data_IF_773090406459
#
_entry.id   IF_773090406459
#
_cell.length_a   1.000
_cell.length_b   1.000
_cell.length_c   1.000
_cell.angle_alpha   90.00
_cell.angle_beta   90.00
_cell.angle_gamma   90.00
#
_symmetry.space_group_name_H-M   'P 1'
#
loop_
_entity.id
_entity.type
_entity.pdbx_description
1 polymer ?
#
# COMPACT_ATOMS: atom_id res chain seq x y z
N UNK A 1 10.53 22.82 1.78
CA UNK A 1 10.42 21.94 0.68
C UNK A 1 8.77 22.61 0.67
N UNK A 2 8.31 23.01 0.12
CA UNK A 2 6.85 22.92 -0.13
C UNK A 2 6.27 21.51 -0.80
N UNK A 3 5.54 20.58 0.13
CA UNK A 3 4.65 19.66 -0.32
C UNK A 3 3.94 19.41 -1.21
N UNK A 4 4.27 18.76 -2.75
CA UNK A 4 2.92 18.90 -3.59
C UNK A 4 1.63 18.29 -2.96
N UNK A 5 1.04 19.30 -3.68
CA UNK A 5 -0.79 19.00 -3.12
C UNK A 5 -1.14 17.53 -3.61
N UNK A 6 -0.37 16.77 -4.82
CA UNK A 6 -1.01 15.87 -5.31
C UNK A 6 -0.51 14.33 -4.51
N UNK A 7 0.45 14.80 -3.68
CA UNK A 7 1.25 13.27 -2.37
C UNK A 7 0.35 13.44 -1.52
N UNK A 8 0.27 14.58 -1.09
CA UNK A 8 -0.83 14.63 0.08
C UNK A 8 -2.29 14.01 -0.21
N UNK A 9 -2.60 13.95 -0.90
CA UNK A 9 -3.91 13.63 -1.93
C UNK A 9 -3.77 12.15 -2.08
N UNK A 10 -2.85 11.34 -2.78
CA UNK A 10 -2.71 10.17 -2.56
C UNK A 10 -2.30 9.76 -1.08
N UNK A 11 -1.90 10.44 -0.55
CA UNK A 11 -1.65 9.88 0.90
C UNK A 11 -3.01 9.88 2.00
N UNK A 12 -3.90 10.74 1.41
CA UNK A 12 -5.06 10.51 2.11
C UNK A 12 -5.53 9.47 1.48
N UNK A 13 -5.97 9.36 0.25
CA UNK A 13 -6.76 8.45 0.07
C UNK A 13 -5.60 6.52 0.17
N UNK A 14 -4.57 6.81 0.63
CA UNK A 14 -3.75 5.63 1.14
C UNK A 14 -4.27 5.69 2.48
N UNK A 15 -4.08 6.30 3.68
CA UNK A 15 -4.52 6.33 4.88
C UNK A 15 -6.19 5.35 5.10
N UNK A 16 -6.90 6.22 3.85
CA UNK A 16 -8.76 5.52 4.05
C UNK A 16 -8.63 4.48 3.75
N UNK A 17 -7.79 3.85 2.81
CA UNK A 17 -7.52 2.43 1.90
C UNK A 17 -6.91 1.62 3.09
N UNK A 18 -6.20 2.08 4.36
CA UNK A 18 -5.99 1.23 5.22
C UNK A 18 -6.93 1.36 6.36
N UNK A 19 -7.32 2.30 6.49
CA UNK A 19 -8.66 1.85 7.44
C UNK A 19 -10.11 0.98 7.15
N UNK A 20 -9.95 1.24 5.60
CA UNK A 20 -10.94 0.30 5.37
C UNK A 20 -10.45 -1.57 5.24
N UNK A 21 -9.18 -1.12 5.27
CA UNK A 21 -8.56 -2.88 5.04
C UNK A 21 -8.62 -3.36 6.46
N UNK A 22 -8.17 -2.60 7.55
CA UNK A 22 -7.53 -3.21 8.54
C UNK A 22 -8.56 -4.07 9.16
N UNK A 23 -9.76 -3.70 8.96
CA UNK A 23 -10.54 -4.37 9.75
C UNK A 23 -10.95 -5.80 9.06
N UNK A 24 -10.53 -5.74 7.50
CA UNK A 24 -10.77 -7.02 6.44
C UNK A 24 -9.85 -8.07 7.02
N UNK A 25 -8.58 -7.60 7.81
CA UNK A 25 -7.52 -8.81 8.43
C UNK A 25 -8.61 -9.61 9.63
N UNK A 26 -9.65 -9.32 10.54
CA UNK A 26 -10.25 -10.36 11.27
C UNK A 26 -11.30 -11.10 10.60
N UNK A 27 -11.83 -10.52 8.94
CA UNK A 27 -12.89 -11.46 8.51
C UNK A 27 -12.74 -12.77 8.17
N UNK A 28 -13.55 -13.47 8.29
CA UNK A 28 -13.88 -14.64 7.79
C UNK A 28 -13.06 -15.15 6.47
N UNK A 29 -13.27 -14.33 5.84
CA UNK A 29 -12.62 -14.65 3.91
C UNK A 29 -11.12 -15.18 4.86
N UNK A 30 -10.40 -13.90 5.37
CA UNK A 30 -8.98 -14.16 5.47
C UNK A 30 -8.53 -15.24 5.84
N UNK A 31 -9.29 -15.28 7.25
CA UNK A 31 -9.25 -16.74 8.57
C UNK A 31 -9.50 -18.30 7.97
N UNK A 32 -10.35 -17.76 6.60
CA UNK A 32 -10.37 -19.56 5.73
C UNK A 32 -8.96 -19.76 5.14
N UNK A 33 -8.57 -19.35 4.62
CA UNK A 33 -7.49 -19.07 4.00
C UNK A 33 -6.17 -20.19 4.92
N UNK A 34 -5.91 -20.48 6.09
CA UNK A 34 -5.22 -20.57 7.28
C UNK A 34 -5.08 -20.05 7.93
N UNK A 35 -4.17 -20.43 9.39
CA UNK A 35 -4.24 -19.66 10.74
C UNK A 35 -3.43 -18.83 10.91
N UNK A 36 -2.41 -18.59 9.48
CA UNK A 36 -1.35 -17.35 10.14
C UNK A 36 -1.75 -16.72 8.98
N UNK A 37 -2.74 -16.88 7.58
CA UNK A 37 -2.97 -15.65 6.80
C UNK A 37 -3.17 -14.52 7.84
N UNK A 38 -4.45 -14.37 8.68
CA UNK A 38 -4.39 -13.04 9.20
C UNK A 38 -3.36 -12.45 9.36
N UNK A 39 -2.18 -12.69 10.15
CA UNK A 39 -1.11 -12.20 10.59
C UNK A 39 -0.06 -11.50 9.29
N UNK A 40 -0.24 -12.65 8.26
CA UNK A 40 0.55 -11.86 7.48
C UNK A 40 0.22 -10.76 6.90
N UNK A 41 -1.31 -10.84 6.15
CA UNK A 41 -2.45 -9.91 6.18
C UNK A 41 -2.19 -8.40 6.72
N UNK A 42 -2.13 -8.25 7.80
CA UNK A 42 -1.82 -7.72 9.02
C UNK A 42 -0.72 -6.92 8.42
N UNK A 43 0.49 -7.26 8.46
CA UNK A 43 1.82 -7.22 8.33
C UNK A 43 1.93 -6.13 6.99
N UNK A 44 0.83 -6.71 5.76
CA UNK A 44 0.86 -6.51 4.64
C UNK A 44 -0.03 -4.88 4.80
N UNK A 45 -1.06 -4.66 5.54
CA UNK A 45 -1.50 -3.56 5.99
C UNK A 45 -0.71 -2.78 6.47
N UNK A 46 0.01 -2.99 7.45
CA UNK A 46 0.90 -2.11 7.97
C UNK A 46 2.43 -1.60 7.44
N UNK A 47 2.64 -2.39 6.62
CA UNK A 47 3.77 -1.95 5.85
C UNK A 47 3.10 -0.92 5.22
N UNK A 48 2.14 -0.82 3.98
CA UNK A 48 1.61 0.05 3.65
C UNK A 48 1.06 1.65 4.21
N UNK A 49 0.71 1.31 5.60
CA UNK A 49 0.45 2.70 6.19
C UNK A 49 1.65 2.78 6.50
N UNK A 50 2.90 2.53 6.82
CA UNK A 50 4.48 2.75 7.39
C UNK A 50 4.95 3.69 5.65
N UNK A 51 4.73 2.99 4.65
CA UNK A 51 4.88 3.47 3.62
C UNK A 51 4.41 5.06 3.13
N UNK A 52 3.03 4.87 3.52
CA UNK A 52 1.86 6.10 3.62
C UNK A 52 2.71 7.07 4.48
N UNK A 53 2.78 6.67 5.53
CA UNK A 53 3.85 7.86 6.23
C UNK A 53 5.09 8.29 6.16
N UNK A 54 6.16 7.45 5.41
CA UNK A 54 6.80 8.22 4.90
C UNK A 54 6.63 9.19 2.88
N UNK A 55 6.17 8.58 2.49
CA UNK A 55 5.54 9.68 1.75
C UNK A 55 4.88 10.73 2.23
N UNK A 56 4.08 10.89 3.34
CA UNK A 56 4.00 12.12 4.01
C UNK A 56 5.00 12.95 4.02
N UNK A 57 6.41 12.23 4.67
CA UNK A 57 6.82 13.04 4.77
C UNK A 57 8.01 13.51 3.98
N UNK A 58 7.49 13.07 2.27
CA UNK A 58 8.76 12.92 1.21
C UNK A 58 9.59 12.50 1.49
N UNK A 59 10.36 11.73 2.00
CA UNK A 59 11.30 10.44 1.87
C UNK A 59 11.05 9.59 0.70
N UNK A 60 12.28 9.39 0.82
CA UNK A 60 12.74 7.93 -0.72
C UNK A 60 12.28 6.75 -0.56
N UNK A 61 12.70 6.39 0.77
CA UNK A 61 12.65 5.48 1.93
C UNK A 61 10.90 4.99 1.91
N UNK A 62 9.66 5.78 1.83
CA UNK A 62 8.36 5.77 2.13
C UNK A 62 8.00 5.27 0.75
N UNK A 63 8.72 5.61 -0.70
CA UNK A 63 8.28 5.19 -2.00
C UNK A 63 9.14 3.83 -2.05
N UNK A 64 9.72 3.49 -2.02
CA UNK A 64 10.64 2.22 -2.08
C UNK A 64 9.57 0.90 -0.50
N UNK A 65 9.26 1.46 0.31
CA UNK A 65 8.13 0.70 1.23
C UNK A 65 7.05 0.89 0.07
N UNK A 66 6.76 1.44 -0.66
CA UNK A 66 5.40 1.35 -0.56
C UNK A 66 5.68 0.78 -1.95
N UNK A 67 6.22 0.57 -2.65
CA UNK A 67 6.62 -0.22 -4.33
C UNK A 67 6.35 -1.70 -3.83
N UNK A 68 7.20 -2.04 -2.40
CA UNK A 68 7.48 -3.41 -2.11
C UNK A 68 6.28 -3.68 -1.43
N UNK A 69 5.39 -2.80 -0.33
CA UNK A 69 3.94 -3.26 -0.30
C UNK A 69 2.67 -3.94 -0.82
N UNK A 70 2.75 -3.04 -2.21
CA UNK A 70 1.90 -3.54 -3.57
C UNK A 70 2.08 -4.76 -3.98
N UNK A 71 3.87 -4.68 -4.29
CA UNK A 71 4.11 -6.04 -4.80
C UNK A 71 3.77 -7.56 -3.58
N UNK A 72 4.08 -7.23 -2.45
CA UNK A 72 3.72 -8.11 -1.68
C UNK A 72 2.15 -8.16 -1.34
N UNK A 73 1.54 -7.19 -1.50
CA UNK A 73 0.23 -7.29 -1.35
C UNK A 73 -0.52 -7.98 -2.61
N UNK A 74 -0.02 -7.66 -3.90
CA UNK A 74 -0.28 -8.90 -5.05
C UNK A 74 0.04 -10.11 -5.26
N UNK A 75 1.18 -10.41 -4.59
CA UNK A 75 1.61 -11.83 -4.59
C UNK A 75 0.81 -12.47 -3.07
N UNK A 76 0.57 -11.57 -2.42
CA UNK A 76 -0.72 -12.69 -1.54
C UNK A 76 -1.91 -13.12 -2.21
N UNK A 77 -2.69 -11.75 -2.63
CA UNK A 77 -3.48 -12.29 -3.40
C UNK A 77 -3.53 -13.27 -4.56
N UNK A 78 -2.67 -12.84 -5.24
CA UNK A 78 -2.24 -14.12 -6.09
C UNK A 78 -2.38 -15.68 -5.59
N UNK A 79 -1.71 -16.03 -4.65
CA UNK A 79 -1.22 -17.52 -3.55
C UNK A 79 -2.37 -17.21 -2.74
N UNK A 80 -3.32 -16.60 -2.66
CA UNK A 80 -5.11 -16.77 -2.04
C UNK A 80 -5.72 -16.87 -2.71
N UNK A 81 -5.46 -17.70 -4.06
CA UNK A 81 -6.20 -17.22 -5.43
C UNK A 81 -7.33 -16.16 -5.75
N UNK A 82 -7.27 -14.99 -4.89
CA UNK A 82 -8.26 -13.62 -4.55
C UNK A 82 -8.65 -12.90 -5.72
N UNK A 83 -8.45 -13.76 -7.18
CA UNK A 83 -8.64 -12.82 -8.16
C UNK A 83 -9.90 -12.40 -9.02
N UNK A 84 -10.64 -11.80 -7.70
CA UNK A 84 -11.79 -11.30 -7.74
C UNK A 84 -11.95 -9.71 -8.81
N UNK A 85 -12.96 -9.22 -9.06
CA UNK A 85 -13.23 -7.70 -9.90
C UNK A 85 -11.85 -6.38 -8.51
N UNK A 86 -12.15 -6.76 -7.77
CA UNK A 86 -11.59 -5.81 -6.54
C UNK A 86 -10.18 -6.09 -6.56
N UNK A 87 -9.65 -7.25 -6.78
CA UNK A 87 -8.06 -7.15 -7.62
C UNK A 87 -7.53 -6.48 -8.72
N UNK A 88 -8.65 -6.58 -9.79
CA UNK A 88 -7.99 -6.33 -10.69
C UNK A 88 -7.50 -4.68 -10.56
N UNK A 89 -8.94 -4.31 -9.99
CA UNK A 89 -8.93 -2.67 -9.84
C UNK A 89 -7.94 -1.76 -8.73
N UNK A 90 -7.70 -2.59 -7.52
CA UNK A 90 -6.59 -1.80 -6.59
C UNK A 90 -4.98 -2.29 -7.50
N UNK A 91 -5.06 -3.33 -8.14
CA UNK A 91 -3.72 -3.43 -9.03
C UNK A 91 -3.96 -1.88 -10.16
N UNK A 92 -4.53 -1.78 -10.72
CA UNK A 92 -4.43 -0.38 -11.66
C UNK A 92 -4.17 0.33 -10.89
N UNK A 93 -5.21 0.97 -10.13
CA UNK A 93 -5.00 2.15 -8.99
C UNK A 93 -3.44 2.59 -8.66
N UNK A 94 -3.26 1.21 -7.77
CA UNK A 94 -1.66 1.43 -7.07
C UNK A 94 -0.80 1.14 -8.47
N UNK A 95 -1.08 0.97 -9.26
CA UNK A 95 -0.24 1.17 -10.73
C UNK A 95 0.23 2.52 -11.04
N UNK A 96 -1.09 3.14 -10.80
CA UNK A 96 -1.34 4.80 -11.11
C UNK A 96 -0.44 5.71 -10.48
N UNK A 97 -0.78 5.58 -8.90
CA UNK A 97 -0.02 5.76 -7.92
C UNK A 97 1.49 5.28 -8.21
N UNK A 98 2.10 4.53 -8.50
CA UNK A 98 3.56 3.88 -8.26
C UNK A 98 4.24 5.27 -9.34
N UNK A 99 3.05 4.98 -10.48
CA UNK A 99 4.13 6.06 -11.89
C UNK A 99 4.19 7.15 -11.13
N UNK A 100 3.01 8.07 -10.72
CA UNK A 100 3.19 9.71 -10.09
C UNK A 100 4.20 9.77 -9.24
N UNK A 101 4.28 8.59 -8.21
CA UNK A 101 5.43 8.45 -7.04
C UNK A 101 6.74 8.75 -7.91
N UNK A 102 7.02 7.91 -8.72
CA UNK A 102 8.06 7.47 -9.84
C UNK A 102 8.85 8.87 -9.90
N UNK A 103 7.10 9.49 -10.51
CA UNK A 103 7.68 11.10 -11.18
C UNK A 103 8.25 11.98 -10.11
N UNK A 104 8.20 11.86 -8.52
CA UNK A 104 8.66 12.81 -7.74
C UNK A 104 10.04 11.97 -7.07
N UNK A 105 10.11 10.92 -7.13
CA UNK A 105 11.20 10.59 -6.35
C UNK A 105 12.28 10.94 -6.63
N UNK A 106 13.04 11.87 -7.90
CA UNK A 106 14.16 12.45 -8.10
C UNK A 106 14.09 14.05 -7.45
N UNK A 107 12.80 13.78 -6.97
CA UNK A 107 12.56 15.62 -6.36
C UNK A 107 12.76 15.42 -4.50
N UNK A 108 12.40 14.04 -4.03
CA UNK A 108 12.24 13.47 -2.89
C UNK A 108 14.02 13.48 -1.67
N UNK A 109 14.02 13.88 -0.38
CA UNK A 109 15.13 13.65 0.52
C UNK A 109 15.65 12.23 0.37
N UNK A 110 16.89 12.34 0.13
CA UNK A 110 17.38 11.03 0.26
C UNK A 110 17.69 10.27 1.79
N UNK A 111 17.81 11.50 2.64
CA UNK A 111 18.09 11.15 4.03
C UNK A 111 16.95 10.39 4.91
N UNK A 112 17.60 9.31 5.60
CA UNK A 112 16.82 9.12 6.58
C UNK A 112 15.90 9.85 7.85
#
# INVERSE_FOLDING_TARGET
>A
MIRPKIISFICIIGYLSVVFTFPQVFSPQIKKLGVLMPAIYGILVAANFIACVGLWYFKQWGVQLYIISVFAKTLFYILANQLGFGFYFNCSVSFIFIIILLRFYPKMNPNL
#
